data_IF_867674344792
#
_entry.id   IF_867674344792
#
_cell.length_a   1.000
_cell.length_b   1.000
_cell.length_c   1.000
_cell.angle_alpha   90.00
_cell.angle_beta   90.00
_cell.angle_gamma   90.00
#
_symmetry.space_group_name_H-M   'P 1'
#
loop_
_entity.id
_entity.type
_entity.pdbx_description
1 polymer ?
#
# COMPACT_ATOMS: atom_id res chain seq x y z
N UNK A 1 41.29 56.03 -14.06
CA UNK A 1 41.50 55.09 -12.91
C UNK A 1 39.73 55.43 -11.93
N UNK A 2 39.15 54.61 -11.81
CA UNK A 2 37.79 54.58 -10.50
C UNK A 2 36.66 55.23 -11.11
N UNK A 3 35.66 54.68 -10.69
CA UNK A 3 34.41 54.13 -10.18
C UNK A 3 34.06 53.10 -10.42
N UNK A 4 34.24 51.81 -9.88
CA UNK A 4 33.48 50.63 -9.26
C UNK A 4 31.95 51.36 -8.38
N UNK A 5 30.50 51.16 -8.94
CA UNK A 5 29.60 50.93 -8.56
C UNK A 5 28.82 49.56 -8.11
N UNK A 6 29.16 49.95 -5.93
CA UNK A 6 29.49 48.65 -5.61
C UNK A 6 28.13 48.50 -5.42
N UNK A 7 27.53 47.10 -6.14
CA UNK A 7 25.87 46.36 -5.87
C UNK A 7 25.45 46.15 -4.49
N UNK A 8 24.94 46.60 -4.02
CA UNK A 8 24.08 46.65 -2.68
C UNK A 8 23.68 45.21 -2.64
N UNK A 9 24.11 44.58 -2.08
CA UNK A 9 23.57 42.93 -1.27
C UNK A 9 22.38 43.60 -0.04
N UNK A 10 21.43 43.65 -0.76
CA UNK A 10 20.33 43.81 0.00
C UNK A 10 20.22 42.46 0.70
N UNK A 11 21.43 41.96 2.16
CA UNK A 11 20.85 40.84 3.31
C UNK A 11 19.90 41.37 4.29
N UNK A 12 19.06 41.84 4.31
CA UNK A 12 17.77 41.97 5.36
C UNK A 12 18.20 40.81 6.48
N UNK A 13 19.20 41.58 7.95
CA UNK A 13 19.11 40.78 8.89
C UNK A 13 17.97 40.44 9.50
N UNK A 14 17.16 39.08 9.53
CA UNK A 14 16.09 38.77 10.04
C UNK A 14 16.28 38.49 11.54
N UNK A 15 15.44 38.56 11.97
CA UNK A 15 15.74 38.98 13.88
C UNK A 15 14.83 37.17 14.07
N UNK A 16 15.56 36.59 14.42
CA UNK A 16 15.28 35.44 14.61
C UNK A 16 14.08 34.79 16.06
N UNK A 17 14.37 35.60 16.62
CA UNK A 17 13.80 36.01 18.32
C UNK A 17 12.40 36.40 17.75
N UNK A 18 12.56 37.28 16.30
CA UNK A 18 10.52 37.55 16.54
C UNK A 18 9.66 37.05 15.52
N UNK A 19 10.74 36.21 14.85
CA UNK A 19 9.85 34.98 13.79
C UNK A 19 9.28 34.33 14.89
N UNK A 20 10.09 33.71 15.94
CA UNK A 20 9.92 32.91 16.89
C UNK A 20 8.46 33.06 17.95
N UNK A 21 8.44 34.35 18.00
CA UNK A 21 7.21 34.15 18.95
C UNK A 21 6.04 35.02 17.60
N UNK A 22 6.12 35.09 16.74
CA UNK A 22 4.74 35.08 15.51
C UNK A 22 4.01 34.25 16.15
N UNK A 23 2.48 34.21 16.32
CA UNK A 23 1.52 33.35 16.40
C UNK A 23 1.40 32.56 15.53
N UNK A 24 1.83 33.35 14.35
CA UNK A 24 1.32 32.47 12.71
C UNK A 24 2.27 31.59 12.64
N UNK A 25 3.46 31.27 13.11
CA UNK A 25 4.86 30.74 12.58
C UNK A 25 4.35 29.03 13.87
N UNK A 26 4.15 29.74 15.05
CA UNK A 26 3.72 29.11 16.22
C UNK A 26 2.60 28.09 15.90
N UNK A 27 1.65 28.25 14.96
CA UNK A 27 0.37 27.98 14.80
C UNK A 27 0.72 26.88 13.50
N UNK A 28 1.11 27.32 12.66
CA UNK A 28 2.31 26.19 11.40
C UNK A 28 3.21 25.06 11.94
N UNK A 29 4.03 25.34 12.82
CA UNK A 29 4.69 24.31 13.72
C UNK A 29 3.96 23.38 14.17
N UNK A 30 2.99 23.84 15.46
CA UNK A 30 1.66 23.02 16.19
C UNK A 30 1.15 22.25 14.57
N UNK A 31 0.70 22.49 13.77
CA UNK A 31 -0.38 22.35 12.77
C UNK A 31 0.86 20.88 11.89
N UNK A 32 1.77 21.07 11.55
CA UNK A 32 2.98 20.21 11.14
C UNK A 32 3.39 18.81 11.98
N UNK A 33 3.72 19.15 13.27
CA UNK A 33 4.25 18.46 14.46
C UNK A 33 2.49 17.43 14.52
N UNK A 34 1.65 17.90 14.62
CA UNK A 34 0.17 17.45 14.54
C UNK A 34 -0.02 16.27 12.90
N UNK A 35 0.02 16.75 12.05
CA UNK A 35 0.07 15.96 10.98
C UNK A 35 1.19 14.99 11.24
N UNK A 36 2.43 15.01 11.64
CA UNK A 36 3.72 14.23 11.62
C UNK A 36 3.33 13.39 12.41
N UNK A 37 2.64 13.54 13.79
CA UNK A 37 2.29 12.45 15.07
C UNK A 37 1.29 11.78 14.58
N UNK A 38 0.44 12.27 13.96
CA UNK A 38 -1.39 11.71 13.04
C UNK A 38 -0.92 10.22 11.94
N UNK A 39 0.30 10.67 11.15
CA UNK A 39 0.77 9.68 9.97
C UNK A 39 1.77 8.70 10.86
N UNK A 40 2.52 9.13 12.07
CA UNK A 40 3.29 8.10 12.32
C UNK A 40 2.29 7.02 13.43
N UNK A 41 1.46 7.99 14.10
CA UNK A 41 0.55 6.39 14.72
C UNK A 41 -0.44 6.06 13.55
N UNK A 42 -1.24 6.41 12.41
CA UNK A 42 -1.41 5.85 11.45
C UNK A 42 -0.64 4.11 10.96
N UNK A 43 0.83 5.10 10.59
CA UNK A 43 1.77 3.74 10.02
C UNK A 43 1.71 2.30 11.13
N UNK A 44 1.95 3.09 12.00
CA UNK A 44 2.38 2.32 13.18
C UNK A 44 1.14 1.50 13.41
N UNK A 45 -0.24 1.68 13.14
CA UNK A 45 -1.49 0.76 13.09
C UNK A 45 -1.51 -0.21 12.63
N UNK A 46 -1.21 0.32 11.31
CA UNK A 46 -0.95 -0.89 10.01
C UNK A 46 0.22 -1.28 10.18
N UNK A 47 1.41 -1.12 10.79
CA UNK A 47 2.46 -2.18 10.88
C UNK A 47 2.11 -3.59 12.03
N UNK A 48 1.25 -2.79 13.06
CA UNK A 48 0.89 -3.80 13.88
C UNK A 48 -0.11 -4.73 13.24
N UNK A 49 -1.00 -4.48 12.32
CA UNK A 49 -1.93 -5.02 11.52
C UNK A 49 -1.32 -6.09 10.47
N UNK A 50 -0.03 -5.79 10.34
CA UNK A 50 0.72 -6.77 9.11
C UNK A 50 0.78 -6.11 8.11
N UNK A 51 0.88 -4.86 8.11
CA UNK A 51 0.75 -4.25 6.50
C UNK A 51 2.34 -4.23 6.18
N UNK A 52 2.79 -4.19 5.00
CA UNK A 52 4.16 -3.90 4.86
C UNK A 52 4.75 -5.37 4.12
N UNK A 53 4.46 -6.19 4.92
CA UNK A 53 4.61 -7.71 4.98
C UNK A 53 3.75 -8.81 3.83
N UNK A 54 4.11 -9.92 3.35
CA UNK A 54 3.35 -10.58 2.71
C UNK A 54 3.76 -11.94 3.84
N UNK A 55 2.72 -12.53 4.23
CA UNK A 55 2.81 -13.66 4.79
C UNK A 55 1.63 -14.74 4.70
N UNK A 56 1.93 -15.87 4.87
CA UNK A 56 0.96 -17.29 4.84
C UNK A 56 0.28 -17.14 6.12
N UNK A 57 -1.28 -17.25 5.84
CA UNK A 57 -2.34 -17.24 6.74
C UNK A 57 -2.89 -18.52 7.41
N UNK A 58 -3.43 -19.03 8.09
CA UNK A 58 -4.22 -20.37 7.65
C UNK A 58 -5.82 -19.90 7.64
N UNK A 59 -7.06 -20.76 7.42
CA UNK A 59 -8.46 -21.13 7.20
C UNK A 59 -9.10 -19.63 7.99
N UNK A 60 -8.72 -20.00 9.28
CA UNK A 60 -9.16 -19.27 10.45
C UNK A 60 -8.95 -18.28 10.37
N UNK A 61 -7.79 -17.65 10.00
CA UNK A 61 -7.60 -16.48 10.27
C UNK A 61 -7.51 -15.44 8.97
N UNK A 62 -8.36 -16.39 7.76
CA UNK A 62 -8.86 -15.29 6.88
C UNK A 62 -9.59 -14.38 7.21
N UNK A 63 -10.71 -14.59 7.78
CA UNK A 63 -11.81 -13.61 7.79
C UNK A 63 -11.10 -12.63 8.85
N UNK A 64 -10.54 -12.58 10.02
CA UNK A 64 -9.95 -11.30 10.56
C UNK A 64 -9.12 -10.44 9.91
N UNK A 65 -8.24 -10.94 8.79
CA UNK A 65 -7.48 -10.45 8.28
C UNK A 65 -8.00 -9.84 7.00
N UNK A 66 -9.01 -10.31 6.27
CA UNK A 66 -9.91 -9.60 5.53
C UNK A 66 -10.76 -8.25 5.65
N UNK A 67 -11.29 -8.38 7.27
CA UNK A 67 -11.98 -7.88 7.81
C UNK A 67 -11.41 -6.28 8.38
N UNK A 68 -10.08 -7.16 8.99
CA UNK A 68 -9.36 -5.98 9.44
C UNK A 68 -8.80 -4.87 9.17
N UNK A 69 -8.63 -4.87 8.14
CA UNK A 69 -7.95 -3.88 7.30
C UNK A 69 -8.72 -3.57 5.67
N UNK A 70 -8.69 -2.11 5.81
CA UNK A 70 -9.42 -1.20 4.28
C UNK A 70 -9.09 -1.83 3.05
N UNK A 71 -7.63 -2.47 2.99
CA UNK A 71 -7.48 -2.57 1.26
C UNK A 71 -6.69 -4.14 1.91
N UNK A 72 -7.18 -4.89 1.40
CA UNK A 72 -6.16 -6.89 1.37
C UNK A 72 -6.25 -7.24 0.58
N UNK A 73 -4.97 -7.77 -0.50
CA UNK A 73 -5.04 -8.91 -1.32
C UNK A 73 -4.76 -10.19 -0.91
N UNK A 74 -5.16 -11.29 -0.79
CA UNK A 74 -5.02 -12.61 -1.01
C UNK A 74 -5.27 -13.28 -2.17
N UNK A 75 -3.78 -14.09 -1.92
CA UNK A 75 -3.46 -14.97 -2.80
C UNK A 75 -3.85 -16.54 -2.47
N UNK A 76 -5.02 -16.80 -3.03
CA UNK A 76 -4.78 -18.49 -2.86
C UNK A 76 -3.67 -19.04 -4.04
N UNK A 77 -3.15 -19.61 -3.54
CA UNK A 77 -2.09 -20.32 -4.00
C UNK A 77 -1.59 -21.92 -3.69
N UNK A 78 -1.05 -23.32 -4.34
CA UNK A 78 -0.43 -24.08 -4.30
C UNK A 78 0.66 -24.29 -4.40
N UNK A 79 1.19 -25.07 -3.42
CA UNK A 79 3.22 -25.32 -3.47
C UNK A 79 3.81 -26.03 -4.26
N UNK A 80 3.03 -27.05 -5.27
CA UNK A 80 3.61 -27.56 -6.62
C UNK A 80 3.33 -26.36 -7.37
N UNK A 81 2.18 -25.83 -7.70
CA UNK A 81 2.10 -24.60 -8.83
C UNK A 81 3.19 -23.51 -9.44
N UNK A 82 4.26 -23.74 -9.73
CA UNK A 82 5.59 -22.76 -10.53
C UNK A 82 4.77 -21.39 -10.34
N UNK A 83 3.75 -21.38 -11.16
CA UNK A 83 3.23 -19.82 -11.19
C UNK A 83 2.95 -19.28 -10.06
N UNK A 84 2.05 -19.87 -9.43
CA UNK A 84 2.14 -19.45 -7.78
C UNK A 84 3.56 -19.04 -7.10
N UNK A 85 4.72 -19.32 -7.22
CA UNK A 85 6.21 -19.21 -6.61
C UNK A 85 6.64 -17.73 -7.96
N UNK A 86 5.93 -17.82 -8.86
CA UNK A 86 6.21 -16.37 -9.28
C UNK A 86 5.27 -15.30 -8.54
N UNK A 87 4.15 -15.45 -8.73
CA UNK A 87 3.30 -14.17 -7.80
C UNK A 87 3.71 -14.04 -6.23
N UNK A 88 4.16 -14.84 -5.91
CA UNK A 88 4.85 -14.64 -4.22
C UNK A 88 6.38 -13.45 -4.25
N UNK A 89 6.58 -13.77 -5.48
CA UNK A 89 7.88 -13.03 -5.57
C UNK A 89 7.52 -10.98 -6.35
N UNK A 90 6.34 -11.17 -6.89
CA UNK A 90 5.48 -9.93 -7.39
C UNK A 90 5.05 -9.20 -6.31
N UNK A 91 3.99 -10.05 -5.15
CA UNK A 91 3.65 -9.43 -3.98
C UNK A 91 4.20 -9.35 -3.20
N UNK A 92 5.29 -10.36 -2.66
CA UNK A 92 6.49 -9.26 -1.86
C UNK A 92 7.44 -8.18 -1.69
N UNK A 93 7.28 -8.03 -3.39
CA UNK A 93 8.14 -6.46 -3.86
C UNK A 93 6.78 -5.46 -3.77
N UNK A 94 5.22 -5.73 -3.88
CA UNK A 94 4.43 -4.95 -3.93
C UNK A 94 3.95 -4.70 -2.36
N UNK A 95 3.99 -5.51 -1.71
CA UNK A 95 3.59 -5.23 0.25
C UNK A 95 4.90 -4.26 0.71
N UNK A 96 5.93 -4.22 -0.28
CA UNK A 96 7.08 -3.20 0.69
C UNK A 96 6.53 -2.08 -0.27
N UNK A 97 6.21 -1.96 -1.77
CA UNK A 97 5.83 -0.57 -2.25
C UNK A 97 4.26 0.68 -1.22
N UNK A 98 3.40 -0.74 -1.26
CA UNK A 98 1.86 -0.47 -1.21
C UNK A 98 1.94 -0.57 0.02
N UNK A 99 2.11 0.35 1.24
CA UNK A 99 1.97 0.05 3.31
C UNK A 99 0.71 0.26 2.98
N UNK A 100 -0.41 1.20 2.83
CA UNK A 100 -1.60 0.75 2.84
C UNK A 100 -2.56 -0.18 2.09
N UNK A 101 -1.96 -1.27 1.95
CA UNK A 101 -2.90 -2.59 1.45
C UNK A 101 -2.24 -3.59 2.51
N UNK A 102 -3.00 -4.35 2.62
CA UNK A 102 -2.24 -5.80 3.31
C UNK A 102 -2.16 -6.96 2.33
N UNK A 103 -0.82 -7.22 2.45
CA UNK A 103 -0.80 -8.43 1.57
C UNK A 103 -0.77 -9.98 2.02
N UNK A 104 -1.48 -11.03 1.74
CA UNK A 104 -1.19 -12.20 2.46
C UNK A 104 -1.38 -13.71 1.30
N UNK A 105 -1.21 -14.56 2.04
CA UNK A 105 -1.84 -15.92 1.19
C UNK A 105 -1.93 -17.04 1.79
N UNK A 106 -2.71 -17.56 1.26
CA UNK A 106 -3.71 -18.88 2.32
C UNK A 106 -3.27 -20.14 1.16
N UNK A 107 -2.99 -21.17 1.51
CA UNK A 107 -3.05 -22.33 1.02
C UNK A 107 -3.93 -22.90 0.52
N UNK A 108 -4.57 -23.37 -1.00
CA UNK A 108 -5.94 -23.51 -1.31
C UNK A 108 -6.03 -25.15 -1.07
N UNK A 109 -5.85 -25.76 -1.00
CA UNK A 109 -5.43 -27.22 -0.29
C UNK A 109 -5.90 -26.80 1.37
N UNK A 110 -5.85 -26.20 2.25
CA UNK A 110 -5.59 -26.13 3.09
C UNK A 110 -6.80 -24.90 3.54
N UNK A 111 -7.74 -24.53 3.22
CA UNK A 111 -8.26 -23.83 3.07
C UNK A 111 -9.95 -24.22 1.85
N UNK A 112 -10.73 -25.10 2.39
CA UNK A 112 -11.53 -25.83 1.21
C UNK A 112 -12.60 -25.16 1.42
N UNK A 113 -13.25 -24.34 2.21
CA UNK A 113 -14.34 -23.67 2.67
C UNK A 113 -14.16 -21.87 1.80
N UNK A 114 -12.94 -21.38 2.03
CA UNK A 114 -13.11 -20.34 0.82
C UNK A 114 -12.96 -20.55 -0.36
N UNK A 115 -12.03 -21.22 -0.51
CA UNK A 115 -12.20 -21.85 -2.13
C UNK A 115 -13.39 -22.56 -2.95
N UNK A 116 -14.22 -22.99 -2.14
CA UNK A 116 -16.32 -23.01 -2.28
C UNK A 116 -16.43 -21.74 -2.50
N UNK A 117 -16.54 -21.39 -1.42
CA UNK A 117 -17.64 -20.47 -1.20
C UNK A 117 -17.04 -18.90 -2.27
N UNK A 118 -15.42 -18.92 -2.40
CA UNK A 118 -15.52 -17.55 -3.40
C UNK A 118 -15.14 -18.53 -4.88
N UNK A 119 -15.57 -19.50 -5.13
CA UNK A 119 -15.46 -20.18 -7.03
C UNK A 119 -14.20 -20.49 -7.30
N UNK A 120 -12.98 -20.46 -6.19
CA UNK A 120 -11.89 -20.41 -6.86
C UNK A 120 -11.47 -22.16 -7.54
N UNK A 121 -11.30 -21.43 -9.18
CA UNK A 121 -10.98 -22.93 -9.61
C UNK A 121 -9.83 -23.09 -10.80
N UNK A 122 -8.96 -22.09 -10.26
CA UNK A 122 -8.06 -21.96 -11.57
C UNK A 122 -6.98 -20.92 -10.44
N UNK A 123 -5.21 -21.68 -10.22
CA UNK A 123 -4.18 -20.72 -9.12
C UNK A 123 -3.39 -20.56 -10.37
N UNK A 124 -2.57 -19.68 -10.08
CA UNK A 124 -3.12 -18.64 -8.76
C UNK A 124 -3.70 -17.78 -9.09
N UNK A 125 -4.68 -17.31 -7.48
CA UNK A 125 -5.71 -16.84 -7.48
C UNK A 125 -5.93 -15.30 -6.72
N UNK A 126 -5.93 -14.39 -7.22
CA UNK A 126 -5.61 -13.23 -6.33
C UNK A 126 -6.88 -12.28 -5.85
N UNK A 127 -7.66 -11.98 -5.15
CA UNK A 127 -8.68 -11.80 -4.59
C UNK A 127 -8.37 -10.31 -3.83
N UNK A 128 -8.66 -9.13 -4.39
CA UNK A 128 -8.98 -8.24 -3.55
C UNK A 128 -10.03 -7.93 -3.03
N UNK A 129 -9.98 -7.28 -1.54
CA UNK A 129 -11.33 -6.87 -0.77
C UNK A 129 -10.82 -5.89 -0.29
N UNK A 130 -12.19 -5.31 -0.15
CA UNK A 130 -12.57 -3.87 0.38
C UNK A 130 -13.13 -3.85 1.93
N UNK A 131 -12.80 -3.60 3.11
CA UNK A 131 -13.80 -3.48 4.30
C UNK A 131 -14.42 -4.93 4.27
N UNK A 132 -13.75 -6.13 4.07
CA UNK A 132 -13.94 -7.60 4.42
C UNK A 132 -14.70 -7.71 2.87
N UNK A 133 -15.43 -7.13 1.78
CA UNK A 133 -15.59 -7.32 0.55
C UNK A 133 -15.43 -7.62 -0.84
N UNK A 134 -15.33 -9.05 -1.17
CA UNK A 134 -14.61 -9.18 -2.61
C UNK A 134 -14.25 -8.36 -3.37
N UNK A 135 -13.80 -7.55 -4.26
CA UNK A 135 -14.08 -6.61 -5.01
C UNK A 135 -13.41 -6.62 -6.25
N UNK A 136 -12.58 -7.29 -6.54
CA UNK A 136 -12.07 -7.85 -8.22
C UNK A 136 -11.12 -8.88 -7.62
N UNK A 137 -10.80 -9.80 -8.76
CA UNK A 137 -10.04 -10.72 -8.55
C UNK A 137 -9.11 -11.42 -10.14
N UNK A 138 -7.98 -11.47 -9.94
CA UNK A 138 -6.89 -11.74 -11.22
C UNK A 138 -6.65 -13.68 -10.91
N UNK A 139 -6.94 -13.88 -12.13
CA UNK A 139 -7.19 -15.18 -12.19
C UNK A 139 -5.98 -15.66 -13.25
N UNK A 140 -4.98 -16.58 -12.63
CA UNK A 140 -3.76 -16.74 -13.54
C UNK A 140 -2.56 -16.10 -13.50
N UNK A 141 -2.48 -16.27 -15.34
CA UNK A 141 -1.54 -15.32 -15.45
C UNK A 141 -2.01 -14.28 -16.85
N UNK A 142 -3.36 -14.75 -16.85
CA UNK A 142 -3.86 -14.29 -18.41
C UNK A 142 -4.38 -13.14 -18.30
N UNK A 143 -4.89 -12.99 -16.95
CA UNK A 143 -4.77 -11.11 -16.91
C UNK A 143 -3.66 -10.33 -17.15
N UNK A 144 -2.71 -10.86 -17.03
CA UNK A 144 -1.34 -10.47 -17.05
C UNK A 144 -0.88 -10.15 -18.34
N UNK A 145 -1.07 -11.03 -19.50
CA UNK A 145 -0.56 -10.94 -20.59
C UNK A 145 -0.29 -12.45 -20.35
N UNK A 146 -0.13 -13.02 -20.05
CA UNK A 146 0.24 -14.31 -20.32
C UNK A 146 1.73 -14.50 -20.27
N UNK A 147 2.38 -14.30 -19.82
CA UNK A 147 4.01 -14.23 -19.90
C UNK A 147 4.61 -13.98 -18.54
N UNK A 148 5.33 -15.37 -18.36
CA UNK A 148 5.96 -14.97 -16.80
C UNK A 148 7.01 -13.88 -16.44
N UNK A 149 7.24 -12.88 -17.47
CA UNK A 149 7.84 -12.26 -17.17
C UNK A 149 6.75 -10.77 -17.36
N UNK A 150 6.00 -10.55 -16.47
CA UNK A 150 5.36 -9.10 -16.22
C UNK A 150 5.83 -8.06 -15.26
N UNK A 151 5.95 -7.32 -16.36
CA UNK A 151 6.30 -5.67 -15.54
C UNK A 151 5.22 -5.71 -14.29
N UNK A 152 5.95 -5.65 -12.95
CA UNK A 152 5.17 -4.77 -11.33
C UNK A 152 5.10 -3.31 -11.60
N UNK A 153 4.37 -2.90 -12.90
CA UNK A 153 4.02 -1.83 -13.23
C UNK A 153 3.28 -1.48 -11.76
N UNK A 154 3.44 -0.26 -10.96
CA UNK A 154 2.74 0.64 -10.10
C UNK A 154 1.52 0.81 -10.69
N UNK A 155 0.14 0.29 -10.55
CA UNK A 155 -0.85 0.79 -11.04
C UNK A 155 -0.87 2.49 -10.50
N UNK A 156 -0.69 3.15 -11.46
CA UNK A 156 -0.85 4.55 -11.33
C UNK A 156 -2.49 5.12 -10.39
N UNK A 157 -2.20 5.56 -9.77
CA UNK A 157 -3.43 6.09 -9.09
C UNK A 157 -4.37 6.69 -9.66
N UNK A 158 -4.67 5.90 -10.73
CA UNK A 158 -6.00 6.65 -11.62
C UNK A 158 -7.25 6.06 -11.82
N UNK A 159 -8.10 6.51 -10.98
CA UNK A 159 -9.45 6.53 -11.35
C UNK A 159 -10.70 5.13 -11.02
N UNK A 160 -10.63 4.46 -9.87
CA UNK A 160 -11.78 3.91 -9.21
C UNK A 160 -12.89 4.84 -9.55
N UNK A 161 -13.35 5.92 -10.24
CA UNK A 161 -14.48 6.47 -10.12
C UNK A 161 -15.17 5.84 -11.68
N UNK A 162 -16.42 5.89 -12.03
CA UNK A 162 -17.17 5.13 -12.81
C UNK A 162 -16.75 3.93 -13.58
N UNK A 163 -17.60 3.08 -13.39
CA UNK A 163 -18.47 1.92 -13.76
C UNK A 163 -19.20 1.66 -13.24
N UNK A 164 -20.77 2.40 -13.50
CA UNK A 164 -21.96 1.71 -12.96
C UNK A 164 -22.74 2.63 -13.89
N UNK A 165 -22.88 2.34 -15.62
CA UNK A 165 -23.97 2.75 -15.96
C UNK A 165 -24.24 1.30 -16.73
#
# INVERSE_FOLDING_TARGET
MRKHQASGSFNEEVDLDELMMDPELEKLHADRIAALKKDAEKRQKLTMQGHGEYREITEGDFLSEVTGSEKVICHFYHREFYRCKIMDKHLKSLALRHFTTKFVKLDAENAPFFVAKLAIKTLPCLIMFRKGVATDRVVGFQDLGGKDDFSTRTPRDSSIEERNN
#
